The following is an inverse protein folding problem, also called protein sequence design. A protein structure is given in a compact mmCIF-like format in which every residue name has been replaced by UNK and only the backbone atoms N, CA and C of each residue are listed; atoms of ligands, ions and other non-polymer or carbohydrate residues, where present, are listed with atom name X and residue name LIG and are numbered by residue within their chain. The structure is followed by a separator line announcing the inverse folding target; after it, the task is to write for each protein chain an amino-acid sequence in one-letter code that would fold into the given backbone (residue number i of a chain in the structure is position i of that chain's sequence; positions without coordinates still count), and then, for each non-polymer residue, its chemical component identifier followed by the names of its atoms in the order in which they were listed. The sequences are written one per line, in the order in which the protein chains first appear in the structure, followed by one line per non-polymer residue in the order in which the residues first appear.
data_IF_838932574502
#
_entry.id   IF_838932574502
#
_cell.length_a   1.000
_cell.length_b   1.000
_cell.length_c   1.000
_cell.angle_alpha   90.00
_cell.angle_beta   90.00
_cell.angle_gamma   90.00
#
_symmetry.space_group_name_H-M   'P 1'
#
loop_
_entity.id
_entity.type
_entity.pdbx_description
1 polymer ?
#
# COMPACT_ATOMS: atom_id res chain seq x y z
N UNK A 1 -8.24 -6.82 -12.99
CA UNK A 1 -6.84 -6.69 -13.46
C UNK A 1 -6.23 -7.63 -14.60
N UNK A 2 -6.23 -9.29 -14.32
CA UNK A 2 -5.78 -9.90 -14.60
C UNK A 2 -6.32 -10.27 -16.03
N UNK A 3 -7.59 -9.55 -16.58
CA UNK A 3 -8.47 -9.72 -17.64
C UNK A 3 -8.12 -8.42 -18.46
N UNK A 4 -7.02 -7.22 -17.98
CA UNK A 4 -7.08 -5.59 -18.79
C UNK A 4 -4.95 -5.79 -18.54
N UNK A 5 -4.37 -6.81 -18.87
CA UNK A 5 -3.33 -6.71 -18.67
C UNK A 5 -2.33 -6.28 -20.21
N UNK A 6 -3.21 -6.55 -21.30
CA UNK A 6 -2.90 -6.33 -22.37
C UNK A 6 -3.16 -4.91 -22.63
N UNK A 7 -4.24 -4.36 -22.01
CA UNK A 7 -4.43 -2.96 -22.54
C UNK A 7 -3.05 -2.19 -21.12
N UNK A 8 -2.85 -2.70 -20.12
CA UNK A 8 -1.87 -1.85 -19.36
C UNK A 8 -0.66 -2.07 -19.70
N UNK A 9 -0.29 -3.14 -20.44
CA UNK A 9 1.27 -3.92 -21.31
C UNK A 9 2.17 -2.42 -21.79
N UNK A 10 1.29 -1.71 -22.94
CA UNK A 10 1.82 -0.75 -23.36
C UNK A 10 2.10 0.73 -22.92
N UNK A 11 1.47 0.84 -21.40
CA UNK A 11 1.09 2.13 -20.41
C UNK A 11 2.27 1.75 -19.27
N UNK A 12 3.23 3.18 -18.85
CA UNK A 12 4.04 2.89 -17.50
C UNK A 12 2.61 3.07 -16.38
N UNK A 13 2.80 1.65 -15.79
CA UNK A 13 2.09 1.30 -14.74
C UNK A 13 2.72 1.36 -13.11
N UNK A 14 2.37 2.25 -12.19
CA UNK A 14 2.46 2.60 -10.98
C UNK A 14 1.03 1.76 -10.18
N UNK A 15 1.59 0.50 -8.82
CA UNK A 15 1.10 0.35 -8.25
C UNK A 15 1.01 0.96 -7.11
N UNK A 16 0.16 0.75 -5.80
CA UNK A 16 -0.02 1.15 -4.50
C UNK A 16 -0.99 0.27 -3.84
N UNK A 17 -0.62 -0.15 -2.53
CA UNK A 17 -1.44 -0.53 -1.69
C UNK A 17 -1.73 0.57 -0.07
N UNK A 18 -2.77 -0.13 0.49
CA UNK A 18 -3.52 0.60 1.78
C UNK A 18 -3.40 -0.31 2.74
N UNK A 19 -2.29 0.37 3.68
CA UNK A 19 -2.48 -0.78 5.01
C UNK A 19 -2.34 -0.29 5.91
N UNK A 20 -2.25 -0.89 7.36
CA UNK A 20 -1.70 0.04 8.29
C UNK A 20 -0.73 -0.23 9.11
N UNK A 21 0.66 -0.08 8.29
CA UNK A 21 1.56 0.09 8.94
C UNK A 21 1.99 0.68 10.01
N UNK A 22 1.68 2.09 10.19
CA UNK A 22 1.70 3.19 10.98
C UNK A 22 0.70 3.19 11.96
N UNK A 23 -0.29 2.13 12.06
CA UNK A 23 -1.12 2.27 13.01
C UNK A 23 -0.83 0.83 14.26
N UNK A 24 0.39 -0.02 13.93
CA UNK A 24 1.11 -0.56 14.78
C UNK A 24 2.81 -0.33 15.21
N UNK A 25 2.65 -0.77 16.52
CA UNK A 25 3.86 0.21 17.73
C UNK A 25 4.83 -1.47 17.42
N UNK A 26 5.94 -0.93 17.62
CA UNK A 26 7.49 -1.65 18.44
C UNK A 26 7.48 -2.28 16.87
N UNK A 27 8.20 -3.83 17.10
CA UNK A 27 8.61 -4.45 15.89
C UNK A 27 7.51 -4.65 15.36
N UNK A 28 6.11 -4.82 15.45
CA UNK A 28 5.54 -4.96 14.22
C UNK A 28 4.96 -4.07 13.10
N UNK A 29 5.11 -2.93 13.80
CA UNK A 29 5.80 -1.88 12.45
C UNK A 29 6.83 -2.26 11.28
N UNK A 30 7.80 -2.57 11.94
CA UNK A 30 9.01 -3.11 11.09
C UNK A 30 8.40 -4.42 10.38
N UNK A 31 7.92 -5.38 11.11
CA UNK A 31 7.27 -6.55 10.07
C UNK A 31 6.15 -5.87 8.82
N UNK A 32 5.42 -6.11 9.51
CA UNK A 32 4.63 -4.88 8.48
C UNK A 32 5.26 -4.68 7.06
N UNK A 33 6.40 -4.02 7.11
CA UNK A 33 7.08 -3.47 5.70
C UNK A 33 8.23 -4.52 5.20
N UNK A 34 7.79 -5.91 5.97
CA UNK A 34 7.64 -7.41 5.42
C UNK A 34 7.26 -7.79 4.69
N UNK A 35 5.82 -7.70 4.98
CA UNK A 35 4.57 -7.44 4.18
C UNK A 35 5.07 -7.20 2.97
N UNK A 36 5.77 -6.50 2.16
CA UNK A 36 5.45 -5.68 0.94
C UNK A 36 5.66 -7.21 0.23
N UNK A 37 7.03 -7.82 -0.12
CA UNK A 37 7.52 -8.90 -1.08
C UNK A 37 6.16 -9.65 -0.84
N UNK A 38 5.19 -10.29 -0.23
CA UNK A 38 3.85 -10.75 -0.11
C UNK A 38 2.83 -10.63 -0.84
N UNK A 39 2.61 -8.81 -0.85
CA UNK A 39 1.91 -7.79 -1.05
C UNK A 39 2.43 -8.06 -2.85
N UNK A 40 3.86 -7.98 -3.08
CA UNK A 40 3.64 -7.88 -4.40
C UNK A 40 4.25 -9.29 -5.53
N UNK A 41 4.15 -10.57 -4.37
CA UNK A 41 4.20 -12.07 -4.51
C UNK A 41 2.38 -12.31 -5.46
N UNK A 42 1.80 -11.14 -4.38
CA UNK A 42 -0.34 -11.08 -5.01
C UNK A 42 -0.58 -10.51 -6.29
N UNK A 43 0.53 -9.90 -6.54
CA UNK A 43 0.10 -9.19 -7.96
C UNK A 43 0.07 -9.95 -9.37
N UNK A 44 -0.51 -9.77 -10.11
CA UNK A 44 -0.97 -10.56 -11.64
C UNK A 44 0.28 -11.03 -11.76
N UNK A 45 0.82 -12.48 -12.28
CA UNK A 45 2.07 -12.60 -12.86
C UNK A 45 1.66 -11.64 -14.39
N UNK A 46 2.88 -11.32 -14.83
CA UNK A 46 3.20 -10.17 -15.82
C UNK A 46 2.83 -9.07 -16.17
N UNK A 47 2.45 -8.50 -14.77
CA UNK A 47 2.14 -7.07 -15.00
C UNK A 47 3.51 -6.47 -14.91
N UNK A 48 4.10 -5.75 -15.53
CA UNK A 48 5.06 -4.57 -15.67
C UNK A 48 4.79 -3.28 -14.67
N UNK A 49 5.33 -3.42 -14.17
CA UNK A 49 5.28 -1.80 -12.76
C UNK A 49 6.34 -1.38 -12.56
N UNK A 50 6.87 -0.06 -12.94
CA UNK A 50 7.49 1.08 -12.29
C UNK A 50 8.26 1.12 -10.67
N UNK A 51 6.91 1.69 -10.11
CA UNK A 51 6.80 1.06 -8.64
C UNK A 51 5.88 0.78 -7.48
N UNK A 52 5.92 -0.34 -6.68
CA UNK A 52 5.02 -0.28 -5.80
C UNK A 52 5.39 0.57 -4.50
N UNK A 53 4.59 1.26 -3.91
CA UNK A 53 4.31 1.75 -2.85
C UNK A 53 3.41 1.71 -1.40
N UNK A 54 3.40 1.36 -0.55
CA UNK A 54 2.46 0.66 0.47
C UNK A 54 2.17 2.41 1.37
N UNK A 55 1.00 2.65 1.75
CA UNK A 55 0.74 3.61 2.44
C UNK A 55 -0.24 3.14 3.23
N UNK A 56 -0.40 4.12 4.75
CA UNK A 56 -0.71 3.55 5.32
C UNK A 56 -2.28 4.64 5.47
N UNK A 57 -3.38 3.93 5.88
CA UNK A 57 -4.82 4.20 5.63
C UNK A 57 -5.45 5.23 6.91
N UNK A 58 -6.89 4.93 6.95
CA UNK A 58 -7.65 4.50 7.94
C UNK A 58 -7.93 3.63 8.93
N UNK A 59 -7.29 3.39 9.92
CA UNK A 59 -7.97 2.16 10.80
C UNK A 59 -8.98 2.39 11.72
N UNK A 60 -10.25 1.79 11.10
CA UNK A 60 -11.27 1.48 12.26
C UNK A 60 -11.77 0.30 12.54
N UNK A 61 -12.27 0.47 13.85
CA UNK A 61 -12.79 -0.73 14.93
C UNK A 61 -13.89 -1.67 13.93
N UNK A 62 -14.80 -0.93 13.00
CA UNK A 62 -15.65 -1.39 12.20
C UNK A 62 -14.94 -2.03 11.21
N UNK A 63 -13.98 -2.10 10.72
CA UNK A 63 -13.14 -2.65 9.47
C UNK A 63 -12.99 -4.00 10.32
N UNK A 64 -12.66 -4.27 11.22
CA UNK A 64 -11.95 -5.81 11.59
C UNK A 64 -13.27 -6.23 11.96
N UNK A 65 -13.09 -8.01 12.21
CA UNK A 65 -13.82 -8.61 12.88
C UNK A 65 -13.52 -8.56 14.45
N UNK A 66 -14.78 -8.88 15.33
CA UNK A 66 -14.42 -9.28 16.81
C UNK A 66 -13.32 -9.57 17.25
N UNK A 67 -12.82 -10.73 16.56
CA UNK A 67 -11.53 -11.63 16.92
C UNK A 67 -9.95 -10.53 16.64
N UNK A 68 -10.06 -9.89 15.57
CA UNK A 68 -9.31 -8.88 14.68
C UNK A 68 -9.34 -7.77 15.23
N UNK A 69 -10.44 -7.47 16.31
CA UNK A 69 -10.21 -6.32 17.58
C UNK A 69 -9.32 -6.68 18.33
N UNK A 70 -9.52 -7.33 18.95
CA UNK A 70 -9.07 -8.15 20.01
C UNK A 70 -7.13 -8.36 19.73
N UNK A 71 -7.13 -9.21 18.56
CA UNK A 71 -5.69 -9.30 18.21
C UNK A 71 -4.82 -7.92 18.33
N UNK A 72 -5.45 -7.17 16.82
CA UNK A 72 -5.22 -5.69 16.82
C UNK A 72 -4.54 -4.60 18.12
N UNK A 73 -5.55 -4.92 19.23
CA UNK A 73 -5.25 -3.85 20.10
C UNK A 73 -4.48 -5.03 21.41
N UNK A 74 -3.84 -6.13 21.55
CA UNK A 74 -3.08 -7.19 21.67
C UNK A 74 -1.37 -6.52 20.93
N UNK A 75 -1.58 -6.16 19.81
CA UNK A 75 -0.73 -5.68 19.03
C UNK A 75 -0.20 -4.25 19.40
N UNK A 76 -0.87 -3.84 20.31
CA UNK A 76 -0.85 -2.42 20.49
C UNK A 76 -1.07 -1.32 19.24
N UNK A 77 -2.07 -2.28 18.48
CA UNK A 77 -3.08 -0.94 17.13
C UNK A 77 -3.62 0.29 17.85
N UNK A 78 -3.72 0.72 17.10
CA UNK A 78 -4.08 2.17 17.29
C UNK A 78 -5.48 2.40 16.42
N UNK A 79 -6.98 3.30 16.29
CA UNK A 79 -7.61 3.58 15.30
C UNK A 79 -7.47 4.81 15.18
N UNK A 80 -7.69 5.66 13.93
CA UNK A 80 -7.48 6.68 13.52
C UNK A 80 -7.22 6.72 12.06
N UNK A 81 -6.52 8.20 11.53
CA UNK A 81 -6.28 8.47 10.34
C UNK A 81 -4.99 8.48 10.31
N UNK A 82 -4.30 7.51 9.49
CA UNK A 82 -3.04 7.57 9.75
C UNK A 82 -2.28 7.62 8.23
N UNK A 83 -2.83 8.68 6.91
CA UNK A 83 -2.95 8.82 5.82
C UNK A 83 -1.81 10.23 5.80
N UNK A 84 -0.41 9.75 5.99
CA UNK A 84 0.41 10.92 5.26
C UNK A 84 -0.30 11.96 3.83
N UNK A 85 -0.90 12.48 3.34
CA UNK A 85 -1.35 13.35 2.70
C UNK A 85 0.05 13.51 1.74
N UNK A 86 1.46 13.88 2.49
CA UNK A 86 2.42 14.94 2.32
C UNK A 86 3.33 13.65 0.90
N UNK A 87 3.19 12.53 1.76
CA UNK A 87 3.62 11.39 1.01
C UNK A 87 2.94 10.55 -0.10
N UNK A 88 1.82 10.84 -0.07
CA UNK A 88 1.01 10.66 -1.44
C UNK A 88 1.22 11.90 -2.64
N UNK A 89 0.87 13.23 -2.02
CA UNK A 89 1.18 13.79 -3.29
C UNK A 89 2.78 14.00 -3.93
N UNK A 90 3.91 13.67 -3.04
CA UNK A 90 5.03 13.61 -3.41
C UNK A 90 5.44 12.81 -4.68
N UNK A 91 4.74 11.05 -4.01
CA UNK A 91 5.00 9.88 -4.46
C UNK A 91 3.90 10.72 -6.16
N UNK A 92 2.84 10.96 -6.00
CA UNK A 92 2.09 12.01 -6.95
C UNK A 92 2.73 12.77 -7.96
N UNK A 93 3.29 13.64 -7.56
CA UNK A 93 4.26 14.77 -7.95
C UNK A 93 5.34 13.91 -8.61
N UNK A 94 6.66 12.76 -8.20
CA UNK A 94 7.20 11.94 -8.97
C UNK A 94 6.69 11.17 -10.05
N UNK A 95 5.96 10.47 -9.77
CA UNK A 95 5.07 10.11 -10.80
C UNK A 95 5.02 11.26 -12.24
N UNK A 96 4.48 12.34 -11.95
CA UNK A 96 4.16 13.58 -12.86
C UNK A 96 5.67 13.66 -13.72
N UNK A 97 6.38 13.56 -13.21
CA UNK A 97 8.13 13.78 -13.07
C UNK A 97 8.98 12.64 -14.46
N UNK A 98 8.50 11.75 -13.83
CA UNK A 98 9.04 10.29 -14.95
C UNK A 98 8.10 10.29 -15.95
N UNK A 99 6.66 10.64 -16.00
CA UNK A 99 5.94 10.66 -17.16
C UNK A 99 6.34 11.92 -18.16
N UNK A 100 6.43 12.84 -17.40
CA UNK A 100 7.02 14.12 -18.24
C UNK A 100 8.77 13.85 -19.33
N UNK A 101 9.75 13.07 -18.50
CA UNK A 101 10.84 12.81 -19.17
C UNK A 101 10.18 11.50 -20.11
N UNK A 102 9.40 10.24 -20.30
CA UNK A 102 9.33 9.80 -21.20
C UNK A 102 8.62 10.06 -22.29
N UNK A 103 8.40 11.41 -22.45
CA UNK A 103 8.04 11.86 -23.84
C UNK A 103 8.64 11.89 -24.77
#
# INVERSE_FOLDING_TARGET
MRENLDVLAPRPVWVFSVGMPAALRGPWRRMAAKELPAIEEGLPPGLGYRSHRLFSGVVEGDQLSRTGRLLFQLVGGRYGDFRDWHAVDGWATAIAGELRVDR
#
